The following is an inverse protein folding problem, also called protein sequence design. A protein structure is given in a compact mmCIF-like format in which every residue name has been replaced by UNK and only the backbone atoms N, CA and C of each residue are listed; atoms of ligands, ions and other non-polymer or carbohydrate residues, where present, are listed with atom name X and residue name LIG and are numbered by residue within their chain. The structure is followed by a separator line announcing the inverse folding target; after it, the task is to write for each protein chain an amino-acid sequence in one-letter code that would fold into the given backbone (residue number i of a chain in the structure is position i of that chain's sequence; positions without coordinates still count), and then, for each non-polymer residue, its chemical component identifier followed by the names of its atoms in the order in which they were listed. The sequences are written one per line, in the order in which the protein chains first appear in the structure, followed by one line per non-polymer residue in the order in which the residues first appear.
data_IF_601099252961
#
_entry.id   IF_601099252961
#
_cell.length_a   1.000
_cell.length_b   1.000
_cell.length_c   1.000
_cell.angle_alpha   90.00
_cell.angle_beta   90.00
_cell.angle_gamma   90.00
#
_symmetry.space_group_name_H-M   'P 1'
#
loop_
_entity.id
_entity.type
_entity.pdbx_description
1 polymer ?
#
# COMPACT_ATOMS: atom_id res chain seq x y z
N UNK A 1 13.23 -71.20 29.89
CA UNK A 1 14.22 -71.92 29.07
C UNK A 1 14.97 -70.34 28.45
N UNK A 2 15.56 -69.55 29.08
CA UNK A 2 17.37 -70.13 28.66
C UNK A 2 17.60 -69.27 27.54
N UNK A 3 18.41 -68.34 27.47
CA UNK A 3 19.83 -68.26 27.98
C UNK A 3 20.88 -68.21 26.86
N UNK A 4 21.35 -66.96 26.61
CA UNK A 4 22.92 -66.81 25.82
C UNK A 4 22.81 -65.12 25.52
N UNK A 5 23.61 -64.35 26.35
CA UNK A 5 25.20 -64.19 26.13
C UNK A 5 26.17 -64.65 25.36
N UNK A 6 27.01 -64.68 24.57
CA UNK A 6 27.67 -63.00 25.14
C UNK A 6 28.07 -62.51 23.64
N UNK A 7 29.20 -60.98 23.34
CA UNK A 7 30.12 -60.68 24.46
C UNK A 7 30.31 -59.06 24.00
N UNK A 8 30.66 -58.40 25.04
CA UNK A 8 31.45 -57.16 24.85
C UNK A 8 32.83 -57.63 25.01
N UNK A 9 34.33 -56.84 24.93
CA UNK A 9 34.28 -55.22 24.58
C UNK A 9 35.57 -55.20 23.44
N UNK A 10 35.96 -53.80 23.06
CA UNK A 10 37.70 -53.85 22.86
C UNK A 10 37.68 -51.89 23.50
N UNK A 11 38.49 -51.91 24.49
CA UNK A 11 38.77 -50.22 23.98
C UNK A 11 40.01 -49.98 24.80
N UNK A 12 41.24 -50.31 24.22
CA UNK A 12 42.76 -50.19 24.68
C UNK A 12 43.36 -48.44 24.36
N UNK A 13 43.71 -47.77 25.35
CA UNK A 13 44.84 -47.46 25.81
C UNK A 13 46.10 -46.92 25.13
N UNK A 14 46.98 -46.33 25.28
CA UNK A 14 46.82 -45.48 26.43
C UNK A 14 47.88 -44.30 25.94
N UNK A 15 48.09 -43.46 27.06
CA UNK A 15 49.33 -42.45 27.79
C UNK A 15 50.08 -41.69 26.89
N UNK A 16 50.83 -40.78 27.28
CA UNK A 16 51.81 -39.44 26.92
C UNK A 16 52.89 -39.92 27.41
N UNK A 17 53.69 -38.92 26.29
CA UNK A 17 54.27 -38.04 27.37
C UNK A 17 54.90 -37.16 26.74
N UNK A 18 55.02 -36.05 27.54
CA UNK A 18 55.89 -34.50 26.84
C UNK A 18 57.14 -34.34 27.79
N UNK A 19 58.44 -34.17 27.83
CA UNK A 19 58.26 -32.35 27.58
C UNK A 19 59.47 -31.51 26.75
N UNK A 20 59.77 -30.58 26.80
CA UNK A 20 61.57 -29.86 26.72
C UNK A 20 60.94 -28.76 25.77
N UNK A 21 60.80 -27.13 26.08
CA UNK A 21 61.88 -26.18 26.51
C UNK A 21 63.19 -25.85 25.58
N UNK A 22 63.02 -24.34 25.52
CA UNK A 22 62.62 -23.13 25.65
C UNK A 22 62.98 -22.17 25.19
N UNK A 23 62.86 -20.91 25.27
CA UNK A 23 62.87 -19.54 25.09
C UNK A 23 64.08 -19.08 24.01
N UNK A 24 64.64 -17.76 23.75
CA UNK A 24 63.72 -16.44 24.04
C UNK A 24 63.53 -15.56 23.08
N UNK A 25 62.54 -14.25 23.83
CA UNK A 25 62.43 -13.05 23.94
C UNK A 25 62.92 -12.30 22.21
N UNK A 26 62.03 -11.52 21.45
CA UNK A 26 62.34 -10.80 20.40
C UNK A 26 61.14 -9.74 20.32
N UNK A 27 61.41 -8.48 21.21
CA UNK A 27 60.35 -7.45 21.05
C UNK A 27 61.06 -6.29 19.78
N UNK A 28 59.67 -6.15 19.26
CA UNK A 28 59.47 -5.04 17.91
C UNK A 28 58.14 -4.62 17.56
N UNK A 29 57.63 -3.87 18.58
CA UNK A 29 56.16 -3.15 18.38
C UNK A 29 56.40 -1.47 17.13
N UNK A 30 56.70 -1.80 15.94
CA UNK A 30 56.40 -1.31 14.46
C UNK A 30 55.72 -1.97 13.77
N UNK A 31 54.77 -1.54 13.48
CA UNK A 31 53.73 -1.26 12.23
C UNK A 31 52.44 -1.24 12.10
N UNK A 32 52.16 0.05 13.07
CA UNK A 32 50.45 0.36 13.02
C UNK A 32 50.26 1.17 12.10
N UNK A 33 49.53 0.70 10.79
CA UNK A 33 49.43 1.00 9.57
C UNK A 33 48.17 1.93 9.50
N UNK A 34 48.07 3.40 9.59
CA UNK A 34 46.76 3.91 9.56
C UNK A 34 46.04 3.84 8.51
N UNK A 35 44.76 2.65 7.84
CA UNK A 35 44.56 2.35 6.98
C UNK A 35 43.76 1.42 6.29
N UNK A 36 42.22 1.67 6.76
CA UNK A 36 41.33 1.26 6.29
C UNK A 36 40.04 1.37 7.11
N UNK A 37 39.14 2.15 7.95
CA UNK A 37 37.86 1.81 8.03
C UNK A 37 36.75 1.29 7.21
N UNK A 38 37.12 -0.26 7.11
CA UNK A 38 35.90 -0.63 6.71
C UNK A 38 34.53 -0.14 6.63
N UNK A 39 33.75 0.74 5.79
CA UNK A 39 32.77 1.40 5.53
C UNK A 39 32.11 -0.04 5.61
N UNK A 40 31.32 -0.39 6.55
CA UNK A 40 30.68 -1.77 6.46
C UNK A 40 29.47 -1.07 5.31
N UNK A 41 29.47 -1.15 4.64
CA UNK A 41 28.56 -1.05 3.53
C UNK A 41 27.27 -1.58 3.77
N UNK A 42 26.33 -1.06 4.29
CA UNK A 42 24.97 -1.08 4.99
C UNK A 42 24.14 -1.75 4.04
N UNK A 43 24.52 -3.17 4.16
CA UNK A 43 24.09 -4.60 3.03
C UNK A 43 22.32 -4.14 3.30
N UNK A 44 22.16 -3.68 2.32
CA UNK A 44 20.30 -3.26 2.28
C UNK A 44 19.77 -4.56 2.68
N UNK A 45 19.01 -4.89 3.83
CA UNK A 45 18.90 -6.01 4.09
C UNK A 45 17.47 -6.81 2.54
N UNK A 46 18.19 -7.93 2.39
CA UNK A 46 17.56 -8.72 1.32
C UNK A 46 15.99 -8.70 1.08
N UNK A 47 15.72 -7.90 -0.06
CA UNK A 47 14.42 -7.07 -0.07
C UNK A 47 13.49 -8.61 -0.68
N UNK A 48 12.61 -8.48 -0.27
CA UNK A 48 11.53 -10.29 -0.34
C UNK A 48 11.02 -9.74 -1.79
N UNK A 49 11.60 -9.77 -3.13
CA UNK A 49 10.87 -9.75 -4.59
C UNK A 49 9.06 -9.96 -4.29
N UNK A 50 8.37 -9.18 -5.13
CA UNK A 50 6.78 -9.02 -5.24
C UNK A 50 6.20 -10.41 -5.10
N UNK A 51 6.89 -11.30 -5.85
CA UNK A 51 6.41 -12.61 -6.55
C UNK A 51 6.69 -13.39 -5.52
N UNK A 52 7.76 -13.21 -4.88
CA UNK A 52 7.34 -14.39 -3.59
C UNK A 52 7.03 -13.94 -2.47
N UNK A 53 6.02 -12.71 -2.09
CA UNK A 53 5.14 -12.28 -1.46
C UNK A 53 3.80 -13.00 -1.47
N UNK A 54 3.57 -14.41 -0.46
CA UNK A 54 2.30 -14.42 0.35
C UNK A 54 1.17 -13.63 -0.32
N UNK A 55 -0.03 -13.44 -0.76
CA UNK A 55 -0.85 -12.77 -1.14
C UNK A 55 -2.15 -13.80 -0.28
N UNK A 56 -2.79 -13.09 0.92
CA UNK A 56 -3.73 -13.28 1.95
C UNK A 56 -4.84 -12.22 2.16
N UNK A 57 -5.63 -12.62 2.57
CA UNK A 57 -7.06 -11.65 3.08
C UNK A 57 -6.20 -10.25 4.27
N UNK A 58 -5.34 -11.05 5.09
CA UNK A 58 -4.56 -10.13 6.07
C UNK A 58 -3.83 -9.45 5.21
N UNK A 59 -2.58 -9.55 4.15
CA UNK A 59 -1.79 -8.79 4.04
C UNK A 59 -2.52 -7.86 3.05
N UNK A 60 -3.89 -7.90 2.11
CA UNK A 60 -4.24 -7.50 1.07
C UNK A 60 -4.67 -5.95 1.33
N UNK A 61 -5.49 -6.67 3.01
CA UNK A 61 -6.42 -5.41 4.09
C UNK A 61 -5.25 -4.55 4.52
N UNK A 62 -4.21 -4.84 5.05
CA UNK A 62 -3.06 -3.73 4.80
C UNK A 62 -2.68 -3.04 4.11
N UNK A 63 -2.05 -3.47 3.26
CA UNK A 63 -2.02 -2.67 1.88
C UNK A 63 -3.07 -1.62 1.53
N UNK A 64 -4.48 -2.65 1.18
CA UNK A 64 -5.61 -1.31 1.34
C UNK A 64 -5.82 -0.07 2.83
N UNK A 65 -5.64 -0.94 3.84
CA UNK A 65 -5.62 0.47 4.97
C UNK A 65 -4.72 1.62 4.96
N UNK A 66 -3.27 1.12 4.65
CA UNK A 66 -1.98 1.82 4.59
C UNK A 66 -2.28 2.70 3.05
N UNK A 67 -2.49 1.94 2.60
CA UNK A 67 -2.82 3.07 1.06
C UNK A 67 -3.65 3.75 1.03
N UNK A 68 -4.90 3.51 1.52
CA UNK A 68 -6.00 4.62 2.05
C UNK A 68 -5.19 6.01 2.71
N UNK A 69 -4.53 5.93 3.41
CA UNK A 69 -3.87 7.06 4.37
C UNK A 69 -3.06 7.67 3.69
N UNK A 70 -1.56 6.52 2.55
CA UNK A 70 -0.46 7.06 2.20
C UNK A 70 -1.19 7.88 1.20
N UNK A 71 -1.85 7.18 0.16
CA UNK A 71 -2.17 7.99 -1.17
C UNK A 71 -3.24 9.36 -0.80
N UNK A 72 -3.82 9.42 0.76
CA UNK A 72 -4.10 11.35 1.06
C UNK A 72 -3.00 11.83 1.35
N UNK A 73 -2.30 11.35 2.44
CA UNK A 73 -0.98 11.98 2.54
C UNK A 73 -0.05 12.40 1.38
N UNK A 74 0.29 11.54 0.57
CA UNK A 74 1.29 12.02 -0.47
C UNK A 74 0.64 13.19 -1.61
N UNK A 75 -0.82 12.86 -1.53
CA UNK A 75 -1.82 13.60 -2.85
C UNK A 75 -1.77 14.97 -1.81
N UNK A 76 -2.31 15.15 -0.77
CA UNK A 76 -2.28 16.47 -0.09
C UNK A 76 -0.51 16.73 -0.03
N UNK A 77 0.33 16.26 0.53
CA UNK A 77 1.78 17.03 0.13
C UNK A 77 2.19 17.78 -0.90
N UNK A 78 1.49 16.56 -2.39
CA UNK A 78 1.62 17.50 -3.98
C UNK A 78 1.21 18.53 -4.07
N UNK A 79 -0.16 18.52 -3.83
CA UNK A 79 -1.10 19.77 -4.04
C UNK A 79 -0.90 21.16 -3.03
N UNK A 80 0.04 20.83 -1.89
CA UNK A 80 0.66 21.84 -1.20
C UNK A 80 1.57 21.99 -1.48
N UNK A 81 2.99 21.37 -2.50
CA UNK A 81 4.14 21.63 -2.81
C UNK A 81 3.81 22.51 -4.15
N UNK A 82 2.57 21.81 -4.83
CA UNK A 82 2.78 22.42 -6.53
C UNK A 82 1.75 23.43 -6.55
N UNK A 83 0.46 23.86 -5.60
CA UNK A 83 -0.69 24.79 -5.71
C UNK A 83 -0.40 25.64 -4.53
N UNK A 84 0.55 25.49 -3.45
CA UNK A 84 0.56 26.65 -2.33
C UNK A 84 -0.47 26.71 -1.53
N UNK A 85 -1.93 25.80 -2.06
CA UNK A 85 -2.78 25.85 -0.92
C UNK A 85 -3.34 24.14 -0.50
N UNK A 86 -3.66 24.11 0.57
CA UNK A 86 -4.57 22.77 1.17
C UNK A 86 -5.62 22.23 0.61
N UNK A 87 -6.20 21.13 -0.37
CA UNK A 87 -6.83 20.46 -0.81
C UNK A 87 -7.48 19.66 0.16
N UNK A 88 -8.31 19.33 0.52
CA UNK A 88 -8.82 17.77 1.11
C UNK A 88 -9.10 17.22 -0.11
N UNK A 89 -8.53 15.64 -0.24
CA UNK A 89 -8.70 14.53 -1.10
C UNK A 89 -8.93 13.06 0.08
N UNK A 90 -9.88 13.30 0.91
CA UNK A 90 -10.18 12.47 1.49
C UNK A 90 -11.41 11.86 1.02
N UNK A 91 -11.60 10.67 0.94
CA UNK A 91 -12.62 9.68 0.08
C UNK A 91 -13.93 9.74 1.43
N UNK A 92 -13.61 9.46 2.64
CA UNK A 92 -14.65 8.76 3.59
C UNK A 92 -14.88 10.30 5.00
N UNK A 93 -15.67 10.01 5.20
CA UNK A 93 -16.46 11.36 6.59
C UNK A 93 -15.62 10.94 7.56
N UNK A 94 -14.87 9.16 8.25
CA UNK A 94 -14.46 9.13 9.37
C UNK A 94 -12.77 9.03 8.73
N UNK A 95 -12.17 10.15 9.11
CA UNK A 95 -10.39 10.21 9.25
C UNK A 95 -10.06 10.52 7.35
N UNK A 96 -8.85 10.02 7.43
CA UNK A 96 -8.09 10.93 6.22
C UNK A 96 -7.78 9.64 5.55
N UNK A 97 -8.68 8.97 4.84
CA UNK A 97 -8.87 7.88 4.39
C UNK A 97 -9.13 7.72 2.85
N UNK A 98 -9.07 7.44 1.68
CA UNK A 98 -9.24 7.50 0.72
C UNK A 98 -9.31 6.50 -0.04
N UNK A 99 -10.69 5.65 -0.54
CA UNK A 99 -11.11 3.98 -0.46
C UNK A 99 -10.24 3.84 -2.21
N UNK A 100 -10.09 4.88 -3.21
CA UNK A 100 -10.03 4.88 -4.40
C UNK A 100 -8.24 4.46 -4.05
N UNK A 101 -7.74 5.06 -3.28
CA UNK A 101 -6.03 5.14 -3.37
C UNK A 101 -5.67 3.06 -2.37
N UNK A 102 -6.57 3.10 -1.83
CA UNK A 102 -6.25 1.61 -1.22
C UNK A 102 -6.73 0.58 -2.05
N UNK A 103 -7.71 0.54 -3.50
CA UNK A 103 -7.92 -0.20 -3.93
C UNK A 103 -7.24 -0.25 -5.16
N UNK A 104 -6.73 0.84 -5.30
CA UNK A 104 -5.63 0.89 -6.69
C UNK A 104 -4.44 0.50 -6.18
N UNK A 105 -3.64 0.49 -4.62
CA UNK A 105 -2.77 -0.21 -4.50
C UNK A 105 -2.57 -2.07 -4.62
N UNK A 106 -4.19 -2.35 -3.70
CA UNK A 106 -4.53 -3.64 -4.13
C UNK A 106 -4.77 -4.21 -5.41
N UNK A 107 -5.29 -3.20 -6.25
CA UNK A 107 -5.42 -3.75 -7.76
C UNK A 107 -3.79 -4.27 -8.38
N UNK A 108 -3.06 -2.93 -7.77
CA UNK A 108 -1.62 -3.23 -8.87
C UNK A 108 -0.90 -4.26 -8.10
N UNK A 109 -0.99 -5.03 -6.68
CA UNK A 109 -0.24 -5.70 -5.74
C UNK A 109 -1.23 -7.15 -6.27
N UNK A 110 -2.22 -7.25 -6.79
CA UNK A 110 -2.77 -8.28 -7.41
C UNK A 110 -2.68 -8.64 -8.91
N UNK A 111 -2.58 -7.94 -9.75
CA UNK A 111 -2.41 -7.68 -11.03
C UNK A 111 -1.25 -7.37 -11.35
N UNK A 112 0.16 -7.02 -10.37
CA UNK A 112 1.23 -6.86 -11.57
C UNK A 112 1.95 -7.69 -10.85
N UNK A 113 1.86 -9.09 -9.97
CA UNK A 113 2.41 -9.79 -9.49
C UNK A 113 3.00 -10.79 -10.24
N UNK A 114 2.21 -11.65 -11.46
CA UNK A 114 2.65 -12.19 -12.11
C UNK A 114 3.56 -11.61 -13.09
N UNK A 115 3.76 -10.23 -13.39
CA UNK A 115 4.19 -9.66 -14.25
C UNK A 115 5.88 -9.26 -13.37
N UNK A 116 5.88 -9.13 -11.97
CA UNK A 116 6.60 -8.85 -11.04
C UNK A 116 8.99 -9.64 -11.44
N UNK A 117 8.27 -10.68 -12.03
CA UNK A 117 9.42 -11.18 -12.57
C UNK A 117 9.91 -10.74 -13.72
N UNK A 118 9.18 -9.81 -14.50
CA UNK A 118 9.87 -9.90 -15.70
C UNK A 118 10.36 -8.84 -15.79
N UNK A 119 10.75 -7.84 -17.31
CA UNK A 119 11.15 -6.98 -17.47
C UNK A 119 11.22 -5.65 -17.19
N UNK A 120 11.34 -4.56 -16.59
CA UNK A 120 10.57 -3.67 -15.86
C UNK A 120 10.03 -2.83 -17.22
N UNK A 121 10.27 -3.10 -18.20
CA UNK A 121 9.38 -2.67 -19.30
C UNK A 121 7.87 -3.04 -19.39
N UNK A 122 7.71 -4.15 -19.10
CA UNK A 122 6.70 -5.17 -19.21
C UNK A 122 5.90 -4.68 -17.54
N UNK A 123 6.66 -4.27 -16.73
CA UNK A 123 5.80 -4.13 -15.19
C UNK A 123 5.33 -2.63 -15.75
N UNK A 124 6.12 -1.91 -16.14
CA UNK A 124 5.83 -0.43 -16.66
C UNK A 124 4.26 -0.66 -17.75
N UNK A 125 4.24 -0.93 -18.76
CA UNK A 125 3.29 -1.10 -19.81
C UNK A 125 1.99 -1.53 -18.93
N UNK A 126 2.06 -3.10 -18.38
CA UNK A 126 0.93 -3.82 -17.28
C UNK A 126 0.52 -2.60 -16.53
N UNK A 127 1.25 -1.61 -16.01
CA UNK A 127 0.62 -0.46 -14.94
C UNK A 127 0.24 0.22 -15.63
N UNK A 128 0.50 0.49 -16.58
CA UNK A 128 -0.39 1.68 -17.72
C UNK A 128 -1.52 1.20 -18.07
N UNK A 129 -1.83 0.01 -18.14
CA UNK A 129 -3.01 -0.39 -18.98
C UNK A 129 -3.91 -0.72 -17.89
N UNK A 130 -3.47 -1.24 -16.47
CA UNK A 130 -4.34 -1.73 -15.11
C UNK A 130 -4.26 -0.45 -14.86
N UNK A 131 -3.40 1.00 -14.49
CA UNK A 131 -4.08 2.44 -14.23
C UNK A 131 -4.77 2.95 -14.71
N UNK A 132 -4.80 2.95 -16.14
CA UNK A 132 -5.29 4.04 -17.05
C UNK A 132 -7.09 2.89 -17.20
N UNK A 133 -6.85 1.59 -17.21
CA UNK A 133 -8.42 1.05 -16.66
C UNK A 133 -8.92 1.28 -15.20
N UNK A 134 -8.01 1.49 -14.18
CA UNK A 134 -9.05 1.47 -13.04
C UNK A 134 -9.36 2.86 -12.81
N UNK A 135 -8.59 4.12 -13.51
CA UNK A 135 -8.75 5.08 -13.36
C UNK A 135 -10.34 5.66 -14.04
N UNK A 136 -10.44 5.26 -15.36
CA UNK A 136 -11.56 5.04 -16.17
C UNK A 136 -12.89 4.45 -15.58
N UNK A 137 -12.33 2.82 -14.95
CA UNK A 137 -13.53 2.17 -14.29
C UNK A 137 -14.30 2.99 -12.77
N UNK A 138 -13.13 3.51 -12.00
CA UNK A 138 -13.15 4.68 -10.68
C UNK A 138 -14.10 5.88 -11.51
N UNK A 139 -14.12 6.83 -12.40
CA UNK A 139 -14.69 8.11 -12.65
C UNK A 139 -16.18 7.26 -13.37
N UNK A 140 -16.36 6.12 -14.28
CA UNK A 140 -17.78 5.52 -14.33
C UNK A 140 -18.31 5.39 -13.17
N UNK A 141 -17.71 4.24 -12.34
CA UNK A 141 -18.35 4.20 -10.89
C UNK A 141 -18.80 5.10 -10.20
N UNK A 142 -18.32 6.30 -9.84
CA UNK A 142 -19.04 7.94 -9.74
C UNK A 142 -19.51 8.18 -10.08
N UNK A 143 -19.73 8.35 -11.49
CA UNK A 143 -20.93 9.38 -12.30
C UNK A 143 -22.55 8.36 -11.85
N UNK A 144 -21.73 7.29 -12.17
CA UNK A 144 -23.40 5.93 -12.21
C UNK A 144 -23.97 5.81 -11.10
N UNK A 145 -23.07 6.06 -9.96
CA UNK A 145 -23.58 5.98 -8.33
C UNK A 145 -24.15 7.34 -7.75
N UNK A 146 -23.16 8.56 -8.12
CA UNK A 146 -23.27 9.80 -7.23
C UNK A 146 -23.86 11.18 -8.34
N UNK A 147 -23.90 11.21 -9.84
CA UNK A 147 -23.94 11.82 -10.67
C UNK A 147 -22.84 13.08 -10.45
N UNK A 148 -21.49 12.45 -10.08
CA UNK A 148 -20.58 13.46 -9.69
C UNK A 148 -19.57 12.57 -10.49
N UNK A 149 -18.42 13.71 -11.24
CA UNK A 149 -16.96 13.14 -11.27
C UNK A 149 -15.90 13.94 -11.14
N UNK A 150 -14.83 13.34 -10.46
CA UNK A 150 -13.89 13.88 -9.71
C UNK A 150 -12.42 14.36 -9.98
N UNK A 151 -12.19 13.80 -11.56
CA UNK A 151 -11.92 14.49 -12.82
C UNK A 151 -12.07 14.57 -13.76
N UNK A 152 -12.04 15.45 -14.51
CA UNK A 152 -12.27 15.92 -16.59
C UNK A 152 -11.27 15.98 -17.18
N UNK A 153 -10.93 15.51 -18.23
CA UNK A 153 -9.36 15.60 -19.07
C UNK A 153 -10.13 15.25 -20.36
N UNK A 154 -11.15 15.69 -20.68
CA UNK A 154 -11.83 15.85 -21.97
C UNK A 154 -10.70 17.22 -22.92
N UNK A 155 -10.59 18.37 -22.23
CA UNK A 155 -9.54 18.82 -22.70
C UNK A 155 -8.00 18.79 -23.02
N UNK A 156 -7.73 17.66 -23.19
CA UNK A 156 -6.34 16.84 -22.96
C UNK A 156 -6.33 16.04 -23.84
N UNK A 157 -4.95 16.31 -24.68
CA UNK A 157 -4.22 15.33 -25.96
C UNK A 157 -4.32 14.25 -25.79
N UNK A 158 -5.19 12.91 -26.90
CA UNK A 158 -4.68 11.72 -26.43
C UNK A 158 -5.58 11.03 -25.33
N UNK A 159 -6.92 11.83 -24.88
CA UNK A 159 -7.65 11.41 -23.97
C UNK A 159 -8.32 9.96 -24.37
N UNK A 160 -8.92 9.38 -23.83
CA UNK A 160 -9.63 8.38 -23.85
C UNK A 160 -11.43 8.72 -22.97
N UNK A 161 -12.42 8.63 -23.61
CA UNK A 161 -13.42 9.57 -23.35
C UNK A 161 -13.42 10.29 -22.67
N UNK A 162 -12.73 11.61 -22.16
CA UNK A 162 -12.05 12.55 -21.33
C UNK A 162 -12.11 12.05 -19.87
N UNK A 163 -11.74 10.86 -19.48
CA UNK A 163 -11.61 9.75 -18.22
C UNK A 163 -10.73 9.39 -17.88
N UNK A 164 -9.57 9.63 -19.00
CA UNK A 164 -8.21 9.55 -18.61
C UNK A 164 -7.21 9.93 -20.23
N UNK A 165 -6.21 9.40 -19.95
CA UNK A 165 -5.25 10.80 -20.83
C UNK A 165 -3.70 9.40 -21.01
N UNK A 166 -3.28 9.56 -22.62
CA UNK A 166 -1.74 8.45 -22.39
C UNK A 166 -0.61 8.99 -21.50
N UNK A 167 -0.67 10.64 -20.97
CA UNK A 167 -0.22 11.05 -20.05
C UNK A 167 -0.19 10.19 -18.52
N UNK A 168 -1.74 10.09 -18.03
CA UNK A 168 -1.50 9.59 -16.90
C UNK A 168 -1.09 8.04 -16.99
N UNK A 169 -1.34 7.46 -18.04
CA UNK A 169 -1.34 5.72 -18.51
C UNK A 169 0.27 5.97 -18.10
N UNK A 170 1.42 6.36 -18.44
CA UNK A 170 2.61 7.03 -18.76
C UNK A 170 3.13 7.24 -16.82
N UNK A 171 2.37 8.11 -16.11
CA UNK A 171 2.69 7.99 -14.63
C UNK A 171 2.47 6.89 -14.01
N UNK A 172 0.97 6.24 -14.22
CA UNK A 172 0.43 5.11 -13.88
C UNK A 172 1.73 3.92 -14.03
N UNK A 173 2.23 3.87 -15.34
CA UNK A 173 3.36 3.06 -15.33
C UNK A 173 4.91 3.11 -14.78
N UNK A 174 4.75 4.08 -14.70
CA UNK A 174 6.18 5.17 -13.44
C UNK A 174 5.86 4.42 -11.82
N UNK A 175 4.63 4.84 -11.70
CA UNK A 175 4.18 4.31 -10.20
C UNK A 175 3.87 3.16 -9.75
N UNK A 176 3.49 1.88 -11.15
CA UNK A 176 3.52 0.73 -10.64
C UNK A 176 4.82 0.08 -11.03
N UNK A 177 5.77 0.49 -11.72
CA UNK A 177 7.17 0.21 -11.73
C UNK A 177 7.81 0.36 -10.12
N UNK A 178 7.67 1.62 -9.82
CA UNK A 178 7.92 2.30 -8.32
C UNK A 178 7.48 1.02 -7.04
N UNK A 179 5.92 0.72 -7.46
CA UNK A 179 5.23 -0.01 -6.75
C UNK A 179 5.88 -1.09 -6.38
N UNK A 180 5.97 -1.99 -7.88
CA UNK A 180 6.38 -3.73 -7.49
C UNK A 180 7.81 -3.70 -7.05
N UNK A 181 8.95 -2.55 -7.68
CA UNK A 181 10.43 -2.88 -7.30
C UNK A 181 10.49 -2.64 -5.81
N UNK A 182 10.01 -1.50 -5.42
CA UNK A 182 10.39 -0.66 -3.96
C UNK A 182 9.16 -0.37 -2.94
N UNK A 183 7.61 0.33 -3.12
CA UNK A 183 7.04 0.30 -2.55
C UNK A 183 6.13 -1.04 -1.93
N UNK A 184 6.19 -1.33 -2.50
CA UNK A 184 4.96 -3.24 -2.02
C UNK A 184 5.98 -4.06 -1.13
N UNK A 185 7.27 -4.69 -1.77
CA UNK A 185 7.89 -5.03 -0.57
C UNK A 185 8.65 -4.37 0.38
N UNK A 186 8.58 -2.76 0.55
CA UNK A 186 8.74 -2.29 2.05
C UNK A 186 7.70 -2.10 2.85
N UNK A 187 6.01 -1.89 2.24
CA UNK A 187 4.98 -2.24 2.70
C UNK A 187 4.75 -3.46 3.84
N UNK A 188 4.92 -4.67 2.93
CA UNK A 188 5.09 -5.71 3.45
C UNK A 188 6.35 -6.09 4.71
N UNK A 189 7.23 -5.40 4.61
CA UNK A 189 8.35 -5.90 5.28
C UNK A 189 7.88 -4.74 6.65
N UNK A 190 6.97 -3.84 6.68
CA UNK A 190 6.09 -3.28 7.70
C UNK A 190 5.14 -4.28 8.05
N UNK A 191 4.18 -4.66 7.34
CA UNK A 191 2.95 -5.54 7.63
C UNK A 191 3.91 -6.45 8.62
N UNK A 192 4.76 -7.09 8.54
CA UNK A 192 5.52 -8.22 8.86
C UNK A 192 6.20 -8.42 10.45
N UNK A 193 6.54 -6.86 10.38
CA UNK A 193 6.71 -6.41 12.02
C UNK A 193 5.52 -6.49 12.82
N UNK A 194 3.97 -6.13 12.82
CA UNK A 194 2.79 -6.20 13.12
C UNK A 194 2.83 -7.82 14.08
N UNK A 195 2.80 -7.84 15.08
CA UNK A 195 2.81 -9.19 16.05
C UNK A 195 1.55 -9.99 15.66
N UNK A 196 1.28 -11.13 15.19
CA UNK A 196 0.48 -11.39 14.37
C UNK A 196 -1.14 -11.70 15.28
N UNK A 197 -1.07 -12.11 16.58
CA UNK A 197 -2.90 -12.16 17.78
C UNK A 197 -3.34 -11.07 17.39
N UNK A 198 -2.31 -9.88 18.10
CA UNK A 198 -3.21 -8.52 18.26
C UNK A 198 -3.34 -7.82 16.29
N UNK A 199 -3.16 -8.64 15.44
CA UNK A 199 -2.80 -8.22 14.28
C UNK A 199 -3.99 -8.15 13.40
N UNK A 200 -4.29 -9.66 13.84
CA UNK A 200 -5.39 -10.35 13.14
C UNK A 200 -7.16 -9.82 13.65
N UNK A 201 -6.60 -9.43 15.07
CA UNK A 201 -8.11 -9.00 16.21
C UNK A 201 -8.25 -7.73 15.22
N UNK A 202 -6.99 -6.90 15.12
CA UNK A 202 -7.34 -5.11 14.80
C UNK A 202 -7.18 -5.48 13.64
N UNK A 203 -7.13 -6.28 12.21
CA UNK A 203 -7.58 -6.71 11.28
C UNK A 203 -9.17 -6.88 11.07
N UNK A 204 -9.89 -7.76 11.86
CA UNK A 204 -11.12 -7.50 12.15
C UNK A 204 -11.99 -6.23 12.35
N UNK A 205 -11.72 -5.26 13.26
CA UNK A 205 -12.01 -4.41 13.75
C UNK A 205 -11.91 -3.17 12.89
N UNK A 206 -10.72 -3.01 12.23
CA UNK A 206 -10.05 -1.78 11.27
C UNK A 206 -11.02 -2.02 9.65
N UNK A 207 -11.64 -3.56 9.77
CA UNK A 207 -12.27 -3.97 7.87
C UNK A 207 -13.88 -3.27 8.98
N UNK A 208 -14.58 -3.94 9.72
CA UNK A 208 -15.83 -3.37 10.15
C UNK A 208 -15.93 -1.86 10.49
N UNK A 209 -14.96 -1.16 10.57
CA UNK A 209 -14.72 0.42 11.03
C UNK A 209 -14.62 0.78 10.01
N UNK A 210 -14.03 0.27 8.30
CA UNK A 210 -14.14 0.92 6.83
C UNK A 210 -15.20 0.31 6.10
N UNK A 211 -15.56 -0.79 6.27
CA UNK A 211 -16.99 -1.46 5.58
C UNK A 211 -17.96 0.14 6.16
N UNK A 212 -18.20 -0.01 7.28
CA UNK A 212 -19.34 0.77 7.94
C UNK A 212 -19.08 2.58 7.38
N UNK A 213 -17.57 3.04 7.07
CA UNK A 213 -17.45 4.65 7.29
C UNK A 213 -17.52 4.56 5.50
N UNK A 214 -17.04 3.72 4.65
CA UNK A 214 -17.59 3.62 3.50
C UNK A 214 -19.01 3.41 3.14
N UNK A 215 -20.10 2.82 3.98
CA UNK A 215 -21.20 2.95 3.76
C UNK A 215 -21.82 4.14 4.58
N UNK A 216 -21.23 4.97 5.62
CA UNK A 216 -22.29 6.30 6.20
C UNK A 216 -21.60 7.26 4.95
N UNK A 217 -20.61 7.32 4.76
CA UNK A 217 -20.02 7.82 3.65
C UNK A 217 -20.74 7.68 2.11
N UNK A 218 -21.17 6.79 1.63
CA UNK A 218 -21.76 6.88 0.20
C UNK A 218 -23.38 7.00 0.72
N UNK A 219 -23.79 6.96 1.78
CA UNK A 219 -25.59 6.92 1.90
C UNK A 219 -25.49 8.60 2.41
N UNK A 220 -24.13 9.16 2.80
CA UNK A 220 -25.03 10.88 2.86
C UNK A 220 -23.99 11.23 1.25
N UNK A 221 -23.81 10.86 0.57
CA UNK A 221 -23.71 11.79 -0.89
C UNK A 221 -24.75 11.31 -1.44
N UNK A 222 -25.16 9.91 -1.85
CA UNK A 222 -26.68 10.08 -1.79
C UNK A 222 -27.36 10.72 -1.81
N UNK A 223 -27.78 10.95 -0.19
CA UNK A 223 -28.97 11.88 0.49
C UNK A 223 -28.14 13.43 -0.20
N UNK A 224 -27.27 13.68 -0.23
CA UNK A 224 -27.19 14.67 -1.35
C UNK A 224 -27.29 15.02 -2.37
N UNK A 225 -27.29 13.97 -3.14
CA UNK A 225 -28.28 14.59 -4.75
C UNK A 225 -29.42 14.07 -4.47
N UNK A 226 -30.29 13.41 -4.20
CA UNK A 226 -31.03 13.14 -3.36
C UNK A 226 -32.09 15.13 -2.96
N UNK A 227 -30.99 15.48 -2.19
CA UNK A 227 -31.42 16.98 -1.94
C UNK A 227 -31.55 18.01 -2.78
N UNK A 228 -30.48 17.33 -3.98
CA UNK A 228 -30.59 18.62 -5.29
C UNK A 228 -31.34 17.97 -6.51
N UNK A 229 -31.55 17.09 -6.47
CA UNK A 229 -32.95 16.83 -7.19
C UNK A 229 -34.56 17.10 -6.53
N UNK A 230 -34.77 18.10 -5.38
CA UNK A 230 -35.29 18.06 -4.68
C UNK A 230 -36.49 17.19 -3.73
N UNK A 231 -35.65 15.62 -3.28
CA UNK A 231 -36.65 14.86 -2.68
C UNK A 231 -35.95 14.90 -1.29
N UNK A 232 -37.49 15.26 -0.55
CA UNK A 232 -37.88 15.69 1.20
C UNK A 232 -37.35 13.78 1.71
N UNK A 233 -36.86 14.21 2.55
CA UNK A 233 -36.64 13.12 3.45
C UNK A 233 -37.52 12.40 4.21
N UNK A 234 -38.58 11.49 3.44
CA UNK A 234 -39.86 10.30 4.16
C UNK A 234 -39.22 9.76 5.04
N UNK A 235 -37.57 9.34 5.50
CA UNK A 235 -37.92 8.32 6.40
C UNK A 235 -36.80 8.43 7.65
N UNK A 236 -36.93 8.14 8.73
CA UNK A 236 -35.70 8.97 9.83
C UNK A 236 -34.32 8.33 9.16
N UNK A 237 -34.17 7.53 8.65
CA UNK A 237 -32.70 7.50 7.60
C UNK A 237 -32.05 8.78 7.21
N UNK A 238 -32.98 9.11 6.13
CA UNK A 238 -32.58 10.13 5.73
C UNK A 238 -32.45 11.62 6.24
N UNK A 239 -33.71 11.56 7.50
CA UNK A 239 -33.59 12.71 8.32
C UNK A 239 -32.49 12.72 9.52
N UNK A 240 -32.17 11.64 9.64
CA UNK A 240 -30.44 11.62 10.41
C UNK A 240 -29.18 11.91 9.25
N UNK A 241 -29.30 11.88 8.61
CA UNK A 241 -28.42 11.76 7.23
C UNK A 241 -28.33 13.54 7.25
N UNK A 242 -29.28 14.20 6.76
CA UNK A 242 -30.02 15.47 6.37
C UNK A 242 -29.40 15.97 8.22
N UNK A 243 -29.47 15.64 9.11
CA UNK A 243 -28.97 16.10 10.89
C UNK A 243 -27.21 16.12 10.75
N UNK A 244 -26.78 15.02 10.48
CA UNK A 244 -25.59 14.57 10.82
C UNK A 244 -24.70 14.90 9.75
N UNK A 245 -25.11 14.96 8.29
CA UNK A 245 -24.38 15.25 7.26
C UNK A 245 -25.14 16.50 5.62
N UNK A 246 -25.13 17.56 6.94
CA UNK A 246 -25.54 18.55 5.69
C UNK A 246 -24.60 18.96 4.59
N UNK A 247 -25.07 20.00 3.52
CA UNK A 247 -24.22 19.99 2.11
C UNK A 247 -22.90 21.06 2.58
N UNK A 248 -23.18 21.97 3.78
CA UNK A 248 -21.84 22.47 4.38
C UNK A 248 -20.88 21.74 4.65
N UNK A 249 -21.28 20.68 5.46
CA UNK A 249 -20.54 19.25 5.86
C UNK A 249 -20.03 18.94 5.10
N UNK A 250 -20.48 18.42 3.84
CA UNK A 250 -20.11 17.58 3.11
C UNK A 250 -18.68 18.11 2.19
N UNK A 251 -19.32 19.58 1.85
CA UNK A 251 -18.51 19.94 0.94
C UNK A 251 -16.97 20.55 1.68
N UNK A 252 -17.18 20.70 3.08
CA UNK A 252 -15.88 20.65 3.75
C UNK A 252 -14.94 19.74 4.06
N UNK A 253 -15.47 18.42 3.52
CA UNK A 253 -15.02 17.21 3.32
C UNK A 253 -14.33 16.63 2.03
N UNK A 254 -15.32 16.92 0.49
CA UNK A 254 -15.34 16.88 -0.61
C UNK A 254 -15.52 18.20 -1.75
N UNK A 255 -14.50 18.67 -1.11
CA UNK A 255 -14.45 20.34 -1.89
C UNK A 255 -14.11 19.92 -3.41
N UNK A 256 -13.86 19.19 -4.05
CA UNK A 256 -13.20 18.83 -5.44
C UNK A 256 -14.28 18.19 -6.13
N UNK A 257 -15.43 17.45 -5.50
CA UNK A 257 -16.46 16.79 -6.01
C UNK A 257 -17.38 17.84 -7.58
N UNK A 258 -17.49 17.60 -8.45
CA UNK A 258 -17.57 18.54 -9.79
C UNK A 258 -18.74 17.55 -9.68
N UNK A 259 -20.51 17.93 -10.04
CA UNK A 259 -21.65 17.40 -10.81
C UNK A 259 -21.60 17.63 -12.19
N UNK A 260 -21.87 16.34 -12.57
CA UNK A 260 -22.12 16.34 -14.28
C UNK A 260 -22.58 17.16 -14.96
N UNK A 261 -23.58 17.73 -14.60
CA UNK A 261 -24.62 18.59 -15.00
C UNK A 261 -24.07 20.05 -14.77
N UNK A 262 -23.18 20.27 -14.58
CA UNK A 262 -22.25 21.55 -14.32
C UNK A 262 -20.99 21.42 -15.31
N UNK A 263 -20.61 20.74 -15.92
CA UNK A 263 -19.57 19.94 -17.02
C UNK A 263 -20.30 21.15 -18.54
N UNK A 264 -19.29 21.74 -18.50
CA UNK A 264 -19.46 22.32 -19.89
C UNK A 264 -18.82 21.43 -21.10
N UNK A 265 -20.49 21.02 -21.93
CA UNK A 265 -20.28 19.96 -22.83
C UNK A 265 -19.18 20.69 -24.64
#
# INVERSE_FOLDING_TARGET
MENLQESRPEALTAASPAPTQAGPEGNTAEDAAPGKRRFRRREKSPRIPTSKIRLNYYTLFWVFFIGCFIGVVLETVWCLLTRHHYENRVGLVYGPFNPVYGLGAVLMTVCLKWLSDKRDLWIFLGSAVIGGAFEYLCSLFQELSFGTVSWEYSKTQFNFDGRTNVMYAFMWGLLGLLWVKELFPRLYALIKKIPRKPGIVLTGVLTVFMVLNMLVSAMALERQSQRREGVPATNPVSQFFDRHFPDERLQRIYPNMMVVEDLPL
#
